data_IF_770412001564
#
_entry.id   IF_770412001564
#
_cell.length_a   1.000
_cell.length_b   1.000
_cell.length_c   1.000
_cell.angle_alpha   90.00
_cell.angle_beta   90.00
_cell.angle_gamma   90.00
#
_symmetry.space_group_name_H-M   'P 1'
#
loop_
_entity.id
_entity.type
_entity.pdbx_description
1 polymer ?
#
# COMPACT_ATOMS: atom_id res chain seq x y z
N UNK A 1 -16.89 -12.37 14.44
CA UNK A 1 -15.59 -12.22 15.09
C UNK A 1 -14.38 -13.22 15.04
N UNK A 2 -13.06 -12.81 15.45
CA UNK A 2 -12.15 -13.95 15.89
C UNK A 2 -12.31 -14.91 17.14
N UNK A 3 -12.84 -14.15 18.03
CA UNK A 3 -13.64 -14.94 19.27
C UNK A 3 -14.94 -15.78 18.86
N UNK A 4 -15.51 -15.48 18.55
CA UNK A 4 -16.84 -16.42 17.68
C UNK A 4 -16.46 -17.94 17.03
N UNK A 5 -15.05 -17.76 16.46
CA UNK A 5 -14.65 -18.44 16.14
C UNK A 5 -13.99 -19.63 16.69
N UNK A 6 -13.06 -19.11 17.52
CA UNK A 6 -12.73 -19.61 18.18
C UNK A 6 -13.39 -20.20 19.93
N UNK A 7 -14.82 -19.69 20.17
CA UNK A 7 -16.00 -20.68 20.72
C UNK A 7 -16.80 -21.64 20.07
N UNK A 8 -16.04 -21.68 18.64
CA UNK A 8 -17.06 -22.49 17.85
C UNK A 8 -15.88 -23.85 17.90
N UNK A 9 -14.71 -23.55 17.71
CA UNK A 9 -13.65 -24.61 17.91
C UNK A 9 -13.16 -25.19 19.17
N UNK A 10 -13.77 -24.32 20.38
CA UNK A 10 -13.85 -25.09 21.67
C UNK A 10 -14.98 -25.88 22.16
N UNK A 11 -15.59 -25.40 21.59
CA UNK A 11 -17.40 -25.74 22.08
C UNK A 11 -17.66 -27.13 20.84
N UNK A 12 -16.97 -27.41 19.90
CA UNK A 12 -17.19 -27.74 18.93
C UNK A 12 -17.02 -29.02 18.84
N UNK A 13 -17.65 -30.23 19.83
CA UNK A 13 -17.38 -31.80 19.62
C UNK A 13 -18.30 -32.31 18.43
N UNK A 14 -18.75 -31.27 17.60
CA UNK A 14 -19.75 -32.00 16.22
C UNK A 14 -18.51 -31.12 15.46
N UNK A 15 -17.66 -30.65 15.39
CA UNK A 15 -16.73 -30.12 13.78
C UNK A 15 -16.05 -31.13 13.09
N UNK A 16 -16.49 -31.37 11.89
CA UNK A 16 -14.90 -32.18 11.54
C UNK A 16 -13.54 -31.76 11.15
N UNK A 17 -12.86 -32.48 10.89
CA UNK A 17 -11.54 -32.07 10.72
C UNK A 17 -11.54 -30.70 9.70
N UNK A 18 -12.21 -31.06 8.56
CA UNK A 18 -11.89 -29.75 7.73
C UNK A 18 -12.82 -28.44 7.76
N UNK A 19 -13.79 -29.06 8.85
CA UNK A 19 -14.26 -27.35 9.56
C UNK A 19 -13.19 -26.59 10.44
N UNK A 20 -12.84 -27.53 11.79
CA UNK A 20 -11.67 -26.62 12.34
C UNK A 20 -10.67 -26.16 11.50
N UNK A 21 -9.96 -26.78 10.34
CA UNK A 21 -8.73 -26.40 9.58
C UNK A 21 -9.44 -25.10 8.87
N UNK A 22 -10.67 -25.06 8.39
CA UNK A 22 -11.32 -23.73 7.85
C UNK A 22 -11.44 -22.87 8.71
N UNK A 23 -11.95 -22.83 9.97
CA UNK A 23 -12.21 -22.08 11.02
C UNK A 23 -10.63 -21.37 11.60
N UNK A 24 -9.35 -22.38 11.45
CA UNK A 24 -8.40 -22.28 12.51
C UNK A 24 -7.46 -20.83 11.31
N UNK A 25 -7.83 -21.14 10.15
CA UNK A 25 -7.57 -20.49 8.60
C UNK A 25 -7.94 -19.39 8.72
N UNK A 26 -9.35 -18.81 9.01
CA UNK A 26 -10.10 -17.51 9.26
C UNK A 26 -9.79 -17.07 10.51
N UNK A 27 -9.39 -17.59 11.54
CA UNK A 27 -8.76 -16.87 12.84
C UNK A 27 -7.27 -16.43 12.36
N UNK A 28 -6.66 -17.09 12.00
CA UNK A 28 -5.07 -16.41 11.94
C UNK A 28 -5.06 -16.00 11.18
N UNK A 29 -5.74 -15.12 10.01
CA UNK A 29 -6.02 -14.81 8.87
C UNK A 29 -6.25 -13.22 9.12
N UNK A 30 -7.18 -13.17 10.53
CA UNK A 30 -7.48 -12.00 11.24
C UNK A 30 -7.32 -11.36 12.29
N UNK A 31 -6.34 -12.58 13.29
CA UNK A 31 -5.74 -12.36 13.87
C UNK A 31 -3.66 -11.18 13.30
N UNK A 32 -4.14 -11.91 12.14
CA UNK A 32 -3.01 -10.76 10.94
C UNK A 32 -3.61 -9.65 10.68
N UNK A 33 -4.40 -9.91 10.42
CA UNK A 33 -5.10 -8.20 9.68
C UNK A 33 -5.13 -7.28 10.78
N UNK A 34 -6.00 -7.83 11.91
CA UNK A 34 -5.53 -6.94 13.90
C UNK A 34 -3.92 -6.37 13.61
N UNK A 35 -2.74 -7.38 13.88
CA UNK A 35 -2.02 -7.11 13.54
C UNK A 35 -1.03 -6.00 12.93
N UNK A 36 -1.39 -6.04 11.33
CA UNK A 36 -1.36 -5.02 10.84
C UNK A 36 -2.25 -3.96 11.24
N UNK A 37 -3.30 -3.52 11.43
CA UNK A 37 -3.93 -2.75 11.82
C UNK A 37 -3.21 -1.87 12.98
N UNK A 38 -3.08 -2.58 13.92
CA UNK A 38 -2.52 -2.15 15.08
C UNK A 38 -1.13 -1.24 14.49
N UNK A 39 -0.03 -1.85 13.87
CA UNK A 39 0.93 -1.44 13.55
C UNK A 39 0.95 -0.51 12.78
N UNK A 40 0.03 0.01 11.47
CA UNK A 40 -0.23 1.12 10.92
C UNK A 40 -1.16 1.89 12.07
N UNK A 41 -1.92 1.85 12.49
CA UNK A 41 -2.36 2.80 13.79
C UNK A 41 -1.15 3.03 14.38
N UNK A 42 -0.02 2.86 14.59
CA UNK A 42 1.26 3.19 15.57
C UNK A 42 2.37 3.97 14.74
N UNK A 43 2.01 3.24 13.44
CA UNK A 43 3.08 4.17 12.27
C UNK A 43 2.25 5.28 12.14
N UNK A 44 0.90 5.88 12.05
CA UNK A 44 0.10 6.63 11.51
C UNK A 44 0.58 8.07 12.66
N UNK A 45 0.11 7.75 14.12
CA UNK A 45 0.51 8.38 15.09
C UNK A 45 1.89 8.60 15.31
N UNK A 46 3.25 8.00 14.99
CA UNK A 46 4.46 8.11 15.04
C UNK A 46 4.80 9.13 14.12
N UNK A 47 3.87 8.94 12.79
CA UNK A 47 4.68 10.32 11.24
C UNK A 47 3.57 11.13 11.48
N UNK A 48 2.80 11.83 12.62
CA UNK A 48 2.08 12.96 12.19
C UNK A 48 2.90 13.98 12.36
N UNK A 49 3.10 15.18 11.43
CA UNK A 49 3.78 16.10 11.23
C UNK A 49 4.10 16.98 12.20
N UNK A 50 3.49 16.97 13.20
CA UNK A 50 4.13 18.44 14.30
C UNK A 50 4.91 17.46 15.12
N UNK A 51 5.52 16.62 15.05
CA UNK A 51 6.35 16.22 16.22
C UNK A 51 7.51 15.06 16.21
N UNK A 52 7.92 14.86 14.71
CA UNK A 52 8.91 14.27 14.30
C UNK A 52 10.02 15.16 13.42
N UNK A 53 11.36 14.80 13.68
CA UNK A 53 12.64 14.99 13.07
C UNK A 53 13.04 13.97 12.25
N UNK A 54 13.01 13.62 11.14
CA UNK A 54 13.64 12.55 10.39
C UNK A 54 14.87 12.85 10.31
N UNK A 55 15.45 11.88 10.24
CA UNK A 55 17.23 11.57 9.90
C UNK A 55 16.96 11.66 8.34
N UNK A 56 17.69 12.33 7.34
CA UNK A 56 17.66 12.61 5.47
C UNK A 56 19.32 11.93 5.48
N UNK A 57 19.33 11.49 4.50
CA UNK A 57 20.64 10.91 4.32
C UNK A 57 20.50 10.60 2.30
N UNK A 58 21.32 11.37 1.33
CA UNK A 58 21.09 10.86 0.45
C UNK A 58 20.81 9.58 -0.23
N UNK A 59 19.95 9.43 -1.22
CA UNK A 59 19.16 8.19 -1.75
C UNK A 59 19.23 8.48 -3.54
N UNK A 60 19.54 7.48 -3.96
CA UNK A 60 19.24 7.44 -5.80
C UNK A 60 17.59 6.67 -5.94
N UNK A 61 17.14 7.11 -6.13
CA UNK A 61 15.75 6.47 -6.19
C UNK A 61 15.91 5.60 -7.35
N UNK A 62 16.93 5.57 -8.21
CA UNK A 62 17.05 4.49 -9.42
C UNK A 62 17.47 3.10 -8.65
N UNK A 63 18.12 3.18 -7.83
CA UNK A 63 18.81 2.43 -7.44
C UNK A 63 17.55 1.25 -5.88
N UNK A 64 16.69 2.76 -4.94
CA UNK A 64 15.84 2.40 -4.10
C UNK A 64 14.55 1.65 -4.73
N UNK A 65 13.95 2.46 -6.06
CA UNK A 65 12.45 1.74 -6.43
C UNK A 65 12.88 0.50 -6.66
N UNK A 66 13.93 0.08 -8.17
CA UNK A 66 14.29 -1.22 -8.01
C UNK A 66 14.06 -2.10 -6.84
N UNK A 67 14.59 -1.92 -6.26
CA UNK A 67 15.07 -3.11 -4.52
C UNK A 67 13.59 -3.11 -4.21
N UNK A 68 13.27 -2.19 -4.10
CA UNK A 68 11.88 -2.29 -2.88
C UNK A 68 10.67 -3.49 -4.37
N UNK A 69 10.83 -2.93 -5.37
CA UNK A 69 9.78 -3.78 -6.45
C UNK A 69 10.21 -5.26 -6.13
N UNK A 70 10.99 -5.40 -6.41
CA UNK A 70 12.18 -6.52 -6.20
C UNK A 70 11.79 -7.65 -4.98
N UNK A 71 11.32 -7.12 -3.83
CA UNK A 71 10.99 -7.22 -2.69
C UNK A 71 9.42 -7.41 -2.67
N UNK A 72 8.70 -7.25 -3.58
CA UNK A 72 7.31 -7.14 -3.93
C UNK A 72 6.56 -8.60 -5.07
N UNK A 73 7.46 -8.67 -6.08
CA UNK A 73 7.98 -10.19 -6.51
C UNK A 73 7.04 -11.17 -6.47
N UNK A 74 7.62 -11.52 -5.40
CA UNK A 74 6.28 -12.99 -5.18
C UNK A 74 4.80 -12.70 -4.60
N UNK A 75 4.35 -11.19 -4.60
CA UNK A 75 2.98 -10.65 -4.29
C UNK A 75 2.53 -10.21 -6.38
N UNK A 76 3.23 -9.85 -6.87
CA UNK A 76 2.67 -10.18 -8.06
C UNK A 76 2.33 -11.38 -8.35
N UNK A 77 3.63 -12.02 -8.13
CA UNK A 77 3.04 -13.50 -8.80
C UNK A 77 1.76 -14.29 -8.21
N UNK A 78 1.84 -14.12 -7.13
CA UNK A 78 0.39 -14.98 -6.29
C UNK A 78 -0.92 -13.90 -6.55
N UNK A 79 -0.53 -12.62 -7.04
CA UNK A 79 -2.02 -12.22 -8.03
C UNK A 79 -2.34 -12.22 -9.33
N UNK A 80 -1.07 -13.17 -9.87
CA UNK A 80 -1.15 -13.12 -11.33
C UNK A 80 -0.66 -11.67 -11.86
N UNK A 81 -0.07 -10.57 -11.45
CA UNK A 81 -0.15 -9.69 -12.16
C UNK A 81 1.43 -9.70 -12.94
N UNK A 82 1.24 -8.88 -13.85
CA UNK A 82 2.82 -8.22 -15.06
C UNK A 82 2.89 -7.12 -13.97
N UNK A 83 3.98 -6.92 -13.69
CA UNK A 83 4.92 -5.72 -13.13
C UNK A 83 5.96 -5.06 -14.55
N UNK A 84 5.65 -4.43 -14.69
CA UNK A 84 6.23 -3.25 -15.64
C UNK A 84 7.54 -1.79 -15.10
N UNK A 85 8.15 -1.81 -15.23
CA UNK A 85 9.08 -0.52 -14.85
C UNK A 85 9.59 0.20 -16.08
N UNK A 86 9.63 1.30 -15.75
CA UNK A 86 10.62 2.35 -16.41
C UNK A 86 10.89 3.59 -15.70
N UNK A 87 12.58 3.30 -15.37
CA UNK A 87 13.00 4.18 -14.48
C UNK A 87 13.68 5.22 -15.34
N UNK A 88 14.06 6.26 -14.74
CA UNK A 88 14.88 7.48 -14.89
C UNK A 88 16.14 6.88 -15.41
N UNK A 89 16.72 7.55 -16.90
CA UNK A 89 18.23 7.46 -17.04
C UNK A 89 19.03 8.26 -16.47
N UNK A 90 19.81 7.46 -15.68
CA UNK A 90 20.64 8.83 -14.93
C UNK A 90 20.42 8.77 -13.34
N UNK A 91 21.40 9.48 -12.50
CA UNK A 91 21.05 9.58 -11.10
C UNK A 91 20.05 10.49 -10.82
N UNK A 92 19.36 9.74 -10.07
CA UNK A 92 18.15 9.95 -9.18
C UNK A 92 18.20 10.64 -7.73
N UNK A 93 18.89 11.64 -7.37
CA UNK A 93 19.53 11.70 -6.08
C UNK A 93 18.22 12.82 -5.38
N UNK A 94 17.86 11.90 -4.11
CA UNK A 94 16.81 12.90 -3.05
C UNK A 94 17.53 12.70 -1.93
N UNK A 95 17.21 13.67 -1.34
CA UNK A 95 17.47 13.63 0.32
C UNK A 95 16.00 13.09 1.05
N UNK A 96 16.25 11.88 1.79
CA UNK A 96 15.39 11.09 2.35
C UNK A 96 16.15 10.48 3.45
N UNK A 97 14.49 9.65 4.03
CA UNK A 97 14.72 8.55 5.06
C UNK A 97 14.50 7.83 4.22
N UNK A 98 15.32 6.55 4.10
CA UNK A 98 14.83 5.21 3.18
C UNK A 98 14.02 4.41 3.83
N UNK A 99 14.24 4.52 5.22
CA UNK A 99 13.35 3.27 5.57
C UNK A 99 11.48 3.66 5.95
N UNK A 100 11.15 5.25 5.99
CA UNK A 100 9.52 5.88 5.40
C UNK A 100 9.84 5.69 4.30
N UNK A 101 10.73 6.02 3.49
CA UNK A 101 9.93 6.12 1.49
C UNK A 101 9.85 4.73 1.25
N UNK A 102 10.60 3.84 1.54
CA UNK A 102 10.12 2.25 1.12
C UNK A 102 9.05 1.83 2.25
N UNK A 103 8.85 2.73 3.15
CA UNK A 103 7.16 2.38 3.89
C UNK A 103 6.04 3.01 2.94
N UNK A 104 6.56 4.49 2.65
CA UNK A 104 5.27 4.81 1.48
C UNK A 104 5.33 4.20 0.61
N UNK A 105 6.28 4.21 -0.52
CA UNK A 105 6.34 3.56 -1.53
C UNK A 105 5.73 2.27 -1.60
N UNK A 106 5.84 1.05 -0.56
CA UNK A 106 5.50 0.00 -0.32
C UNK A 106 3.99 -0.21 0.06
N UNK A 107 3.27 0.71 0.57
CA UNK A 107 1.97 1.38 0.58
C UNK A 107 0.81 1.23 -0.78
N UNK A 108 1.60 2.03 -1.48
CA UNK A 108 1.13 2.40 -3.13
C UNK A 108 1.64 1.19 -3.71
N UNK A 109 2.47 0.33 -3.56
CA UNK A 109 2.69 -0.59 -4.71
C UNK A 109 1.99 -1.75 -3.91
N UNK A 110 1.86 -2.04 -2.68
CA UNK A 110 0.72 -3.04 -2.50
C UNK A 110 -1.09 -2.58 -2.56
N UNK A 111 -1.18 -1.30 -2.55
CA UNK A 111 -2.67 -0.95 -2.87
C UNK A 111 -2.66 -0.97 -4.29
N UNK A 112 -1.70 -0.73 -5.36
CA UNK A 112 -1.97 -0.83 -6.30
C UNK A 112 -1.50 -2.78 -7.18
N UNK A 113 -0.97 -3.74 -6.20
CA UNK A 113 -1.20 -5.26 -6.59
C UNK A 113 -3.06 -5.28 -5.89
N UNK A 114 -3.30 -4.63 -4.64
CA UNK A 114 -4.29 -5.54 -4.36
C UNK A 114 -5.77 -4.93 -5.14
N UNK A 115 -6.04 -3.61 -5.86
CA UNK A 115 -7.26 -3.17 -6.56
C UNK A 115 -6.58 -3.02 -8.34
N UNK A 116 -5.30 -3.52 -8.31
CA UNK A 116 -5.11 -3.26 -9.76
C UNK A 116 -5.26 -5.24 -10.87
N UNK A 117 -6.08 -6.29 -9.67
CA UNK A 117 -5.92 -7.69 -9.92
C UNK A 117 -6.54 -7.99 -11.32
N UNK A 118 -7.79 -6.45 -11.72
CA UNK A 118 -8.73 -7.13 -12.64
C UNK A 118 -7.86 -6.93 -13.90
N UNK A 119 -6.87 -6.16 -13.88
CA UNK A 119 -6.48 -5.68 -14.77
C UNK A 119 -4.41 -6.18 -15.44
N UNK A 120 -4.73 -7.25 -14.56
CA UNK A 120 -3.30 -7.92 -14.54
C UNK A 120 -2.14 -7.26 -14.57
N UNK A 121 -2.10 -5.89 -14.65
CA UNK A 121 -0.76 -4.98 -14.80
C UNK A 121 -0.51 -3.80 -13.97
N UNK A 122 0.90 -4.17 -13.45
CA UNK A 122 1.13 -2.79 -12.80
C UNK A 122 2.34 -2.39 -13.40
N UNK A 123 2.47 -0.88 -12.97
CA UNK A 123 3.60 -0.04 -13.95
C UNK A 123 4.06 0.61 -12.41
N UNK A 124 5.72 0.84 -12.18
CA UNK A 124 6.45 1.46 -11.66
C UNK A 124 7.14 2.30 -12.83
N UNK A 125 7.15 3.80 -12.15
CA UNK A 125 7.68 4.59 -12.85
C UNK A 125 8.94 5.44 -11.94
N UNK A 126 10.15 6.04 -12.74
CA UNK A 126 10.59 6.85 -12.14
C UNK A 126 11.11 8.37 -12.55
N UNK A 127 11.38 9.45 -12.50
CA UNK A 127 11.49 10.38 -13.49
C UNK A 127 12.02 11.95 -12.59
N UNK A 128 12.76 12.52 -13.51
CA UNK A 128 12.64 14.29 -12.99
C UNK A 128 11.37 15.05 -13.81
N UNK A 129 10.74 15.95 -13.08
CA UNK A 129 9.68 16.92 -13.83
C UNK A 129 9.96 18.23 -12.74
N UNK A 130 10.09 19.13 -13.90
CA UNK A 130 10.48 20.66 -12.75
C UNK A 130 11.06 20.67 -11.61
N UNK A 131 12.36 19.96 -12.21
CA UNK A 131 13.44 19.41 -11.30
C UNK A 131 13.14 18.41 -10.02
N UNK A 132 12.17 18.14 -10.02
CA UNK A 132 11.50 17.27 -8.84
C UNK A 132 11.98 16.25 -9.23
N UNK A 133 11.93 15.13 -8.54
CA UNK A 133 12.49 13.63 -8.67
C UNK A 133 10.59 13.32 -7.91
N UNK A 134 9.99 12.16 -9.49
CA UNK A 134 8.42 11.32 -8.96
C UNK A 134 8.86 9.83 -8.60
N UNK A 135 8.10 9.16 -8.51
CA UNK A 135 8.05 7.94 -8.28
C UNK A 135 6.57 7.86 -8.48
N UNK A 136 5.86 6.85 -9.64
CA UNK A 136 4.71 6.78 -10.09
C UNK A 136 4.26 5.38 -10.15
N UNK A 137 3.31 4.90 -9.85
CA UNK A 137 2.47 3.64 -9.80
C UNK A 137 1.35 3.40 -10.60
N UNK A 138 1.49 2.56 -11.39
CA UNK A 138 -0.24 2.76 -11.95
C UNK A 138 -0.60 1.52 -12.10
N UNK A 139 -1.99 1.12 -12.06
CA UNK A 139 -2.42 0.36 -11.78
C UNK A 139 -4.21 0.14 -12.89
N UNK A 140 -4.21 -0.92 -13.23
CA UNK A 140 -5.74 -1.06 -14.19
C UNK A 140 -6.84 -1.64 -13.85
N UNK A 141 -7.08 -1.51 -12.52
CA UNK A 141 -8.31 -2.07 -11.64
C UNK A 141 -9.62 -0.74 -11.83
N UNK A 142 -10.43 -1.13 -10.81
CA UNK A 142 -11.53 0.23 -11.17
C UNK A 142 -11.08 1.27 -10.72
N UNK A 143 -11.76 2.09 -11.90
CA UNK A 143 -11.31 3.49 -11.59
C UNK A 143 -12.44 4.26 -10.19
N UNK A 144 -11.10 4.99 -9.52
CA UNK A 144 -11.75 5.69 -8.72
C UNK A 144 -12.83 7.15 -9.14
N UNK A 145 -13.41 7.12 -8.64
CA UNK A 145 -14.74 8.42 -8.48
C UNK A 145 -13.57 9.66 -8.22
N UNK A 146 -14.23 10.72 -9.47
CA UNK A 146 -13.23 11.70 -8.79
C UNK A 146 -13.56 12.87 -7.27
N UNK A 147 -14.90 12.42 -6.90
CA UNK A 147 -15.44 12.60 -5.55
C UNK A 147 -14.33 12.51 -4.59
N UNK A 148 -13.63 10.90 -4.87
CA UNK A 148 -13.29 10.39 -3.65
C UNK A 148 -11.71 10.28 -3.68
N UNK A 149 -11.04 10.93 -4.92
CA UNK A 149 -9.75 11.38 -5.26
C UNK A 149 -8.92 11.76 -4.05
N UNK A 150 -9.48 12.60 -3.81
CA UNK A 150 -8.27 13.77 -2.75
C UNK A 150 -8.81 13.09 -0.80
N UNK A 151 -9.79 12.23 -1.30
CA UNK A 151 -10.76 11.26 0.47
C UNK A 151 -9.75 9.74 0.44
N UNK A 152 -9.06 9.45 -0.38
CA UNK A 152 -8.68 8.03 -0.44
C UNK A 152 -7.15 8.22 0.40
N UNK A 153 -6.55 9.60 0.28
CA UNK A 153 -5.28 9.53 1.77
C UNK A 153 -6.12 10.05 3.38
N UNK A 154 -6.97 10.40 3.40
CA UNK A 154 -8.03 10.43 4.33
C UNK A 154 -7.96 8.98 5.56
N UNK A 155 -7.89 8.94 6.59
CA UNK A 155 -7.42 7.97 7.37
C UNK A 155 -9.21 7.28 7.90
N UNK A 156 -8.99 5.95 7.27
CA UNK A 156 -9.70 4.85 6.98
C UNK A 156 -10.88 4.91 6.24
N UNK A 157 -10.21 5.92 4.77
CA UNK A 157 -11.40 6.09 4.12
C UNK A 157 -11.21 5.12 3.32
N UNK A 158 -12.71 4.62 2.50
CA UNK A 158 -12.39 3.38 1.49
C UNK A 158 -13.41 3.65 0.83
N UNK A 159 -13.34 3.89 -0.32
CA UNK A 159 -14.20 3.96 -1.69
C UNK A 159 -15.50 2.85 -1.52
N UNK A 160 -16.60 2.86 -1.42
CA UNK A 160 -17.44 1.91 -0.97
C UNK A 160 -17.92 0.71 -1.51
N UNK A 161 -17.31 0.65 -2.69
CA UNK A 161 -17.10 -0.20 -4.15
C UNK A 161 -15.92 -1.82 -3.23
N UNK A 162 -15.01 -0.61 -2.93
CA UNK A 162 -14.12 -1.58 -1.65
C UNK A 162 -13.98 -1.95 -1.04
N UNK A 163 -15.31 -1.73 -0.05
CA UNK A 163 -15.91 -2.08 1.45
C UNK A 163 -15.72 -3.74 1.65
N UNK A 164 -15.87 -4.46 0.43
CA UNK A 164 -16.02 -6.22 0.64
C UNK A 164 -14.73 -6.70 1.33
N UNK A 165 -15.43 -7.28 2.49
CA UNK A 165 -14.59 -8.44 3.35
C UNK A 165 -13.47 -8.87 2.78
N UNK A 166 -13.39 -9.32 1.06
CA UNK A 166 -12.82 -10.07 0.33
C UNK A 166 -11.25 -9.14 0.06
N UNK A 167 -11.31 -8.13 -0.17
CA UNK A 167 -9.98 -6.73 -0.16
C UNK A 167 -9.56 -6.72 0.84
N UNK A 168 -9.74 -7.25 2.21
CA UNK A 168 -8.75 -6.66 3.45
C UNK A 168 -8.21 -5.66 3.71
N UNK A 169 -7.88 -4.83 4.56
CA UNK A 169 -7.65 -3.14 4.29
C UNK A 169 -7.64 -2.40 5.57
N UNK A 170 -6.95 -1.45 5.91
CA UNK A 170 -7.10 -0.70 7.20
C UNK A 170 -7.53 0.32 6.84
N UNK A 171 -7.55 0.91 5.32
CA UNK A 171 -7.72 2.18 4.90
C UNK A 171 -6.72 3.33 6.07
N UNK A 172 -5.68 2.75 6.48
CA UNK A 172 -4.37 3.56 6.91
C UNK A 172 -3.07 3.91 5.57
N UNK A 173 -3.33 2.99 4.84
CA UNK A 173 -1.78 3.10 3.69
C UNK A 173 -1.23 4.16 3.19
N UNK A 174 -2.57 4.72 2.25
CA UNK A 174 -2.36 5.76 1.93
C UNK A 174 -2.09 6.67 2.75
N UNK A 175 -2.79 7.25 3.98
CA UNK A 175 -2.75 7.92 4.49
C UNK A 175 -1.26 7.90 5.39
N UNK A 176 -0.81 6.93 5.78
CA UNK A 176 0.52 6.73 6.00
C UNK A 176 1.57 7.34 5.05
N UNK A 177 1.43 6.97 3.73
CA UNK A 177 2.14 7.20 2.70
C UNK A 177 2.09 8.70 2.39
N UNK A 178 0.99 9.36 2.69
CA UNK A 178 0.83 10.94 2.35
C UNK A 178 1.49 11.34 3.99
N UNK A 179 1.37 11.30 5.48
CA UNK A 179 2.14 12.20 5.98
C UNK A 179 3.53 11.56 5.82
N UNK A 180 4.06 10.58 5.73
CA UNK A 180 5.70 10.51 5.14
C UNK A 180 6.34 11.32 3.87
N UNK A 181 5.62 10.92 3.35
CA UNK A 181 5.65 12.24 2.09
C UNK A 181 5.89 13.63 2.54
N UNK A 182 5.01 14.22 3.12
CA UNK A 182 4.78 15.58 3.43
C UNK A 182 5.75 15.69 4.70
N UNK A 183 6.55 14.76 5.44
CA UNK A 183 7.98 14.67 5.86
C UNK A 183 8.92 14.47 5.64
N UNK A 184 9.23 14.42 4.25
CA UNK A 184 9.95 14.86 2.96
C UNK A 184 9.68 16.08 2.64
N UNK A 185 8.73 16.77 3.03
CA UNK A 185 8.57 18.35 2.27
C UNK A 185 7.79 17.82 0.60
N UNK A 186 7.59 16.43 0.72
CA UNK A 186 7.25 16.49 -0.69
C UNK A 186 5.40 16.30 -1.04
N UNK A 187 4.99 16.13 -2.31
CA UNK A 187 3.78 16.19 -2.61
C UNK A 187 3.20 14.61 -3.21
N UNK A 188 2.37 14.04 -2.81
CA UNK A 188 1.50 13.08 -3.23
C UNK A 188 -0.03 12.74 -3.68
N UNK A 189 -0.31 12.39 -4.69
CA UNK A 189 -2.08 12.61 -5.23
C UNK A 189 -1.71 11.31 -6.08
N UNK A 190 -3.14 11.50 -6.83
CA UNK A 190 -4.05 9.90 -7.57
C UNK A 190 -5.18 10.73 -8.46
N UNK A 191 -4.37 10.26 -9.88
CA UNK A 191 -5.36 10.51 -10.71
C UNK A 191 -5.85 9.09 -10.98
N UNK A 192 -6.93 8.68 -12.20
CA UNK A 192 -8.00 7.71 -12.35
C UNK A 192 -9.27 8.21 -13.38
N UNK A 193 -8.54 6.96 -14.23
CA UNK A 193 -9.34 7.12 -15.38
C UNK A 193 -9.53 5.95 -16.37
N UNK A 194 -9.95 5.63 -17.56
CA UNK A 194 -10.08 4.74 -18.40
C UNK A 194 -8.26 4.20 -18.83
N UNK A 195 -7.52 5.24 -18.24
CA UNK A 195 -5.86 4.51 -18.44
C UNK A 195 -4.88 4.53 -17.51
N UNK A 196 -6.08 3.76 -16.66
CA UNK A 196 -5.86 3.41 -14.90
C UNK A 196 -5.83 4.52 -13.84
N UNK A 197 -5.52 3.87 -12.75
CA UNK A 197 -5.23 4.56 -11.64
C UNK A 197 -3.78 4.46 -11.62
N UNK A 198 -3.13 6.18 -11.59
CA UNK A 198 -1.96 6.67 -11.02
C UNK A 198 -1.93 7.30 -9.88
N UNK A 199 -0.82 6.37 -8.69
CA UNK A 199 -0.18 7.38 -7.37
C UNK A 199 0.85 8.03 -7.90
N UNK A 200 0.91 9.20 -7.61
CA UNK A 200 2.34 9.60 -7.86
C UNK A 200 2.99 10.57 -7.00
N UNK A 201 3.84 10.47 -6.37
CA UNK A 201 5.15 10.81 -5.34
C UNK A 201 5.73 12.22 -6.35
N UNK A 202 5.96 13.58 -5.44
CA UNK A 202 7.60 13.82 -5.71
C UNK A 202 8.04 14.39 -4.83
N UNK A 203 9.59 14.44 -4.90
CA UNK A 203 10.56 14.75 -3.64
C UNK A 203 11.61 15.71 -4.06
#
# INVERSE_FOLDING_TARGET
SILGYLDLLTQGDFLTEEQKQKYLGIVSSKAKQLETLVKDLFDYTRYDRNKVKIKKEILDLNLFVPQLVDEFYPSFMDHQLECRTDFYEGALNIEGNGELLARAIGNLISNAIKYGADGKLVEVHTGLKDKKAFVAIVNYGKIIPAKDLDKIFDKFYRVENSRSLKTGGTGLGLAIAKNIINLHEGNIWATSDESGTRFQIEL
#
